data_IF_068180185245
#
_entry.id   IF_068180185245
#
_cell.length_a   1.000
_cell.length_b   1.000
_cell.length_c   1.000
_cell.angle_alpha   90.00
_cell.angle_beta   90.00
_cell.angle_gamma   90.00
#
_symmetry.space_group_name_H-M   'P 1'
#
loop_
_entity.id
_entity.type
_entity.pdbx_description
1 polymer ?
#
# COMPACT_ATOMS: atom_id res chain seq x y z
N UNK A 1 13.40 41.02 22.16
CA UNK A 1 13.38 39.71 20.51
C UNK A 1 13.01 40.47 19.92
N UNK A 2 14.31 40.03 18.50
CA UNK A 2 13.81 41.21 17.32
C UNK A 2 12.55 40.63 17.02
N UNK A 3 11.66 41.38 16.24
CA UNK A 3 10.41 40.86 15.38
C UNK A 3 10.55 39.69 14.52
N UNK A 4 12.01 39.80 14.06
CA UNK A 4 12.33 38.70 12.93
C UNK A 4 12.42 37.18 13.71
N UNK A 5 12.79 37.18 14.96
CA UNK A 5 13.13 36.16 15.90
C UNK A 5 11.51 35.84 16.59
N UNK A 6 10.77 36.85 17.06
CA UNK A 6 9.51 36.17 16.62
C UNK A 6 8.91 35.81 15.75
N UNK A 7 8.93 36.32 14.45
CA UNK A 7 7.97 35.54 13.35
C UNK A 7 8.53 34.85 13.11
N UNK A 8 9.94 33.80 12.92
CA UNK A 8 10.34 32.79 12.86
C UNK A 8 9.85 31.73 13.59
N UNK A 9 9.90 31.85 14.71
CA UNK A 9 9.77 31.19 16.54
C UNK A 9 8.16 30.32 16.26
N UNK A 10 7.19 31.22 15.35
CA UNK A 10 6.13 31.24 14.93
C UNK A 10 5.46 30.54 13.95
N UNK A 11 5.68 31.36 12.97
CA UNK A 11 5.39 31.00 11.47
C UNK A 11 5.49 29.39 11.12
N UNK A 12 6.80 28.99 11.04
CA UNK A 12 7.53 28.37 10.70
C UNK A 12 6.79 26.65 11.55
N UNK A 13 6.38 26.82 12.42
CA UNK A 13 5.61 25.75 13.31
C UNK A 13 4.03 26.01 12.84
N UNK A 14 3.36 27.00 12.96
CA UNK A 14 2.33 27.32 12.49
C UNK A 14 2.43 26.37 10.92
N UNK A 15 3.20 27.40 9.89
CA UNK A 15 2.83 26.34 8.54
C UNK A 15 3.11 24.94 8.48
N UNK A 16 4.04 24.38 9.30
CA UNK A 16 4.34 22.83 9.65
C UNK A 16 3.08 22.20 10.21
N UNK A 17 2.82 22.59 10.96
CA UNK A 17 1.33 22.62 11.45
C UNK A 17 -0.17 22.42 10.63
N UNK A 18 0.00 23.37 10.11
CA UNK A 18 -1.08 23.41 8.69
C UNK A 18 -1.20 22.14 7.60
N UNK A 19 0.32 21.94 6.72
CA UNK A 19 0.63 21.28 5.79
C UNK A 19 0.54 20.07 6.84
N UNK A 20 0.84 19.63 7.87
CA UNK A 20 0.18 18.00 8.06
C UNK A 20 -1.28 18.04 8.79
N UNK A 21 -1.46 18.60 9.15
CA UNK A 21 -3.16 18.63 9.37
C UNK A 21 -3.98 18.14 8.28
N UNK A 22 -3.26 19.43 7.28
CA UNK A 22 -4.43 19.01 5.89
C UNK A 22 -3.90 18.17 5.01
N UNK A 23 -2.62 17.69 4.92
CA UNK A 23 -2.43 16.27 4.32
C UNK A 23 -2.89 14.91 5.32
N UNK A 24 -2.83 14.91 6.63
CA UNK A 24 -3.56 13.76 7.52
C UNK A 24 -4.87 13.89 7.24
N UNK A 25 -5.50 14.61 7.23
CA UNK A 25 -6.72 14.58 7.54
C UNK A 25 -7.29 14.50 6.10
N UNK A 26 -6.70 14.93 4.96
CA UNK A 26 -6.81 14.23 3.53
C UNK A 26 -6.63 13.30 3.45
N UNK A 27 -5.89 12.48 3.80
CA UNK A 27 -5.73 10.72 3.75
C UNK A 27 -6.60 10.61 4.48
N UNK A 28 -6.95 10.91 5.96
CA UNK A 28 -7.84 9.70 6.87
C UNK A 28 -9.02 9.79 6.02
N UNK A 29 -9.49 11.32 5.75
CA UNK A 29 -10.65 11.31 4.76
C UNK A 29 -11.04 9.95 3.57
N UNK A 30 -10.37 10.21 2.86
CA UNK A 30 -9.92 9.69 2.17
C UNK A 30 -9.87 8.13 2.25
N UNK A 31 -9.48 7.89 3.12
CA UNK A 31 -9.79 6.21 3.79
C UNK A 31 -11.10 6.01 3.93
N UNK A 32 -12.11 7.07 5.04
CA UNK A 32 -13.34 6.27 5.19
C UNK A 32 -14.14 6.78 4.36
N UNK A 33 -13.79 8.10 3.13
CA UNK A 33 -15.58 8.84 2.52
C UNK A 33 -14.94 7.93 1.47
N UNK A 34 -14.46 7.23 0.58
CA UNK A 34 -14.12 6.78 -1.05
C UNK A 34 -13.94 4.76 -0.50
N UNK A 35 -14.67 4.95 -1.53
CA UNK A 35 -14.93 3.32 -1.75
C UNK A 35 -14.10 2.77 -2.69
N UNK A 36 -13.63 1.85 -3.19
CA UNK A 36 -12.55 1.20 -3.78
C UNK A 36 -13.20 -0.22 -4.42
N UNK A 37 -13.00 -0.44 -5.88
CA UNK A 37 -13.17 -1.98 -6.34
C UNK A 37 -12.49 -2.91 -6.34
N UNK A 38 -12.57 -4.01 -5.70
CA UNK A 38 -11.25 -4.99 -5.90
C UNK A 38 -11.72 -6.24 -6.91
N UNK A 39 -10.79 -6.74 -7.66
CA UNK A 39 -11.16 -7.85 -8.34
C UNK A 39 -10.37 -9.09 -8.29
N UNK A 40 -9.43 -8.80 -7.18
CA UNK A 40 -8.37 -10.15 -6.98
C UNK A 40 -9.36 -11.26 -6.17
N UNK A 41 -9.83 -12.49 -6.64
CA UNK A 41 -10.33 -13.47 -6.21
C UNK A 41 -10.02 -14.07 -4.68
N UNK A 42 -8.80 -13.67 -4.53
CA UNK A 42 -7.79 -14.12 -3.25
C UNK A 42 -8.40 -12.95 -2.06
N UNK A 43 -8.32 -11.75 -2.53
CA UNK A 43 -8.67 -10.36 -1.96
C UNK A 43 -9.93 -10.72 -1.27
N UNK A 44 -11.06 -10.83 -2.22
CA UNK A 44 -12.04 -11.00 -2.13
C UNK A 44 -13.02 -12.24 -1.19
N UNK A 45 -11.93 -13.40 -1.18
CA UNK A 45 -12.10 -14.56 -0.45
C UNK A 45 -11.77 -14.37 0.68
N UNK A 46 -10.66 -13.38 1.17
CA UNK A 46 -10.11 -12.83 2.10
C UNK A 46 -11.30 -11.90 2.63
N UNK A 47 -11.75 -10.81 2.54
CA UNK A 47 -12.55 -10.10 2.82
C UNK A 47 -14.07 -10.74 2.81
N UNK A 48 -14.41 -12.23 2.81
CA UNK A 48 -15.28 -12.63 2.97
C UNK A 48 -14.96 -13.16 4.52
N UNK A 49 -13.81 -13.72 4.65
CA UNK A 49 -13.67 -14.46 5.54
C UNK A 49 -13.54 -13.36 6.52
N UNK A 50 -13.34 -12.10 6.56
CA UNK A 50 -13.32 -11.15 7.86
C UNK A 50 -14.78 -10.89 7.84
N UNK A 51 -15.66 -11.21 7.51
CA UNK A 51 -17.38 -11.04 7.07
C UNK A 51 -17.38 -9.89 6.87
N UNK A 52 -16.75 -9.11 5.30
CA UNK A 52 -16.47 -7.68 5.16
C UNK A 52 -17.76 -7.61 3.97
N UNK A 53 -17.51 -8.75 3.07
CA UNK A 53 -18.62 -8.80 2.23
C UNK A 53 -18.97 -10.19 2.30
N UNK A 54 -20.68 -10.29 2.49
CA UNK A 54 -21.27 -11.26 2.32
C UNK A 54 -21.40 -12.58 2.05
N UNK A 55 -20.68 -13.52 2.69
CA UNK A 55 -20.78 -15.01 1.82
C UNK A 55 -21.79 -15.10 0.99
N UNK A 56 -21.52 -15.26 -0.52
CA UNK A 56 -22.55 -15.33 -1.72
C UNK A 56 -22.81 -16.54 -1.68
N UNK A 57 -24.05 -16.59 -1.10
CA UNK A 57 -25.07 -18.08 -1.24
C UNK A 57 -24.81 -18.34 -2.62
N UNK A 58 -23.42 -19.42 -2.92
CA UNK A 58 -23.95 -19.62 -4.35
C UNK A 58 -25.17 -20.83 -4.62
N UNK A 59 -26.41 -20.55 -4.86
CA UNK A 59 -27.68 -20.85 -5.24
C UNK A 59 -27.03 -22.12 -6.06
N UNK A 60 -26.93 -23.46 -5.22
CA UNK A 60 -26.14 -24.56 -5.92
C UNK A 60 -27.11 -24.82 -6.87
N UNK A 61 -27.48 -24.64 -8.23
CA UNK A 61 -28.41 -24.45 -8.93
C UNK A 61 -28.73 -26.49 -8.50
N UNK A 62 -30.36 -26.27 -8.05
CA UNK A 62 -31.33 -27.19 -7.85
C UNK A 62 -30.80 -28.24 -8.58
N UNK A 63 -30.45 -29.34 -7.94
CA UNK A 63 -30.33 -30.24 -9.30
C UNK A 63 -31.40 -30.43 -10.05
N UNK A 64 -31.51 -30.55 -11.47
CA UNK A 64 -32.07 -30.96 -12.22
C UNK A 64 -33.50 -31.74 -11.64
N UNK A 65 -34.86 -30.97 -11.19
CA UNK A 65 -35.84 -31.87 -10.74
C UNK A 65 -35.59 -32.78 -12.27
N UNK A 66 -35.46 -33.72 -12.38
CA UNK A 66 -35.60 -35.09 -13.31
C UNK A 66 -37.07 -34.89 -13.03
N UNK A 67 -37.14 -34.26 -14.62
CA UNK A 67 -38.55 -34.32 -15.34
C UNK A 67 -38.37 -35.59 -15.63
N UNK A 68 -39.69 -36.49 -15.04
CA UNK A 68 -39.52 -37.84 -15.50
C UNK A 68 -39.81 -38.32 -17.16
N UNK A 69 -38.79 -38.33 -17.18
CA UNK A 69 -38.47 -38.47 -19.11
C UNK A 69 -39.50 -40.06 -19.26
N UNK A 70 -40.61 -39.66 -20.04
CA UNK A 70 -41.35 -39.99 -20.82
C UNK A 70 -40.05 -40.86 -21.77
N UNK A 71 -40.01 -42.13 -21.58
CA UNK A 71 -38.62 -43.40 -22.46
C UNK A 71 -40.05 -42.98 -23.67
N UNK A 72 -39.47 -42.54 -24.41
CA UNK A 72 -39.37 -42.29 -26.05
C UNK A 72 -38.59 -43.44 -26.56
N UNK A 73 -38.74 -44.50 -26.97
CA UNK A 73 -38.29 -45.39 -28.12
C UNK A 73 -37.17 -44.75 -28.92
N UNK A 74 -35.31 -45.41 -28.75
CA UNK A 74 -34.25 -45.05 -29.40
C UNK A 74 -34.72 -45.35 -30.95
N UNK A 75 -35.26 -45.23 -32.21
CA UNK A 75 -34.89 -45.46 -33.58
C UNK A 75 -33.95 -44.49 -34.13
N UNK A 76 -32.43 -45.74 -33.95
CA UNK A 76 -31.45 -45.48 -34.77
C UNK A 76 -31.61 -45.48 -36.53
N UNK A 77 -31.35 -44.25 -36.64
CA UNK A 77 -30.51 -44.39 -38.31
C UNK A 77 -29.73 -43.37 -38.49
N UNK A 78 -28.46 -44.39 -39.21
CA UNK A 78 -27.08 -43.78 -39.83
C UNK A 78 -26.28 -43.07 -39.25
N UNK A 79 -24.80 -43.49 -39.88
CA UNK A 79 -23.98 -42.95 -39.84
C UNK A 79 -23.50 -41.87 -40.98
N UNK A 80 -23.33 -40.97 -40.03
CA UNK A 80 -22.70 -39.42 -41.53
C UNK A 80 -21.04 -39.39 -40.93
N UNK A 81 -20.69 -39.33 -41.95
CA UNK A 81 -18.50 -39.47 -42.04
C UNK A 81 -18.10 -37.90 -41.17
N UNK A 82 -17.34 -37.84 -40.92
CA UNK A 82 -16.62 -36.71 -39.50
C UNK A 82 -16.64 -35.83 -40.60
N UNK A 83 -17.27 -34.63 -40.10
CA UNK A 83 -16.59 -33.57 -41.14
C UNK A 83 -15.30 -32.95 -40.55
N UNK A 84 -14.06 -32.63 -41.21
CA UNK A 84 -13.03 -31.84 -41.14
C UNK A 84 -13.03 -30.70 -40.27
N UNK A 85 -12.58 -30.52 -39.32
CA UNK A 85 -12.22 -29.35 -37.92
C UNK A 85 -11.06 -28.96 -38.25
N UNK A 86 -10.61 -28.46 -39.30
CA UNK A 86 -9.20 -27.66 -39.13
C UNK A 86 -9.40 -26.55 -39.58
N UNK A 87 -10.80 -25.76 -39.73
CA UNK A 87 -10.39 -23.97 -40.29
C UNK A 87 -10.61 -22.90 -39.05
N UNK A 88 -11.16 -22.78 -37.78
CA UNK A 88 -11.42 -22.42 -36.56
C UNK A 88 -10.32 -21.78 -36.45
N UNK A 89 -8.48 -22.18 -36.62
CA UNK A 89 -7.52 -21.58 -35.63
C UNK A 89 -7.51 -20.30 -36.73
N UNK A 90 -7.57 -19.94 -37.77
CA UNK A 90 -6.96 -18.82 -38.85
C UNK A 90 -7.88 -17.64 -38.19
N UNK A 91 -9.06 -17.59 -38.65
CA UNK A 91 -9.90 -16.90 -37.97
C UNK A 91 -9.49 -16.20 -36.68
N UNK A 92 -9.34 -16.90 -35.61
CA UNK A 92 -9.08 -16.64 -34.24
C UNK A 92 -7.65 -15.66 -34.51
N UNK A 93 -6.53 -16.09 -34.91
CA UNK A 93 -5.35 -15.40 -34.91
C UNK A 93 -5.03 -14.01 -36.44
N UNK A 94 -6.61 -13.91 -37.34
CA UNK A 94 -6.37 -12.69 -37.81
C UNK A 94 -7.27 -11.98 -36.92
N UNK A 95 -8.20 -11.87 -36.14
CA UNK A 95 -8.76 -10.94 -34.83
C UNK A 95 -7.67 -10.83 -34.00
N UNK A 96 -6.86 -11.49 -33.40
CA UNK A 96 -5.90 -11.11 -32.57
C UNK A 96 -4.61 -10.33 -33.36
N UNK A 97 -4.33 -10.07 -34.80
CA UNK A 97 -3.61 -9.48 -35.30
C UNK A 97 -3.58 -8.33 -35.63
N UNK A 98 -5.43 -8.13 -35.95
CA UNK A 98 -6.29 -6.72 -36.00
C UNK A 98 -6.71 -6.06 -34.65
N UNK A 99 -6.79 -6.58 -33.43
CA UNK A 99 -6.71 -5.99 -32.42
C UNK A 99 -5.65 -5.59 -31.77
N UNK A 100 -4.35 -5.84 -31.76
CA UNK A 100 -2.61 -5.76 -31.65
C UNK A 100 -2.37 -4.36 -32.51
N UNK A 101 -3.12 -4.31 -33.76
CA UNK A 101 -2.49 -3.33 -34.52
C UNK A 101 -3.64 -2.04 -34.76
N UNK A 102 -4.91 -2.19 -33.82
CA UNK A 102 -5.34 -1.01 -33.41
C UNK A 102 -4.76 -0.23 -32.10
N UNK A 103 -3.88 -1.19 -31.41
CA UNK A 103 -3.17 -0.81 -29.77
C UNK A 103 -2.17 0.18 -29.51
N UNK A 104 -1.65 0.42 -31.18
CA UNK A 104 -0.19 1.14 -31.70
C UNK A 104 -0.74 2.35 -32.41
N UNK A 105 -0.50 3.02 -31.34
CA UNK A 105 -0.81 4.67 -31.76
C UNK A 105 0.34 5.43 -32.72
N UNK A 106 0.36 5.79 -33.83
CA UNK A 106 1.06 6.34 -34.75
C UNK A 106 2.04 7.54 -34.09
N UNK A 107 3.00 7.13 -33.67
CA UNK A 107 4.01 8.03 -32.26
C UNK A 107 5.40 8.25 -33.65
N UNK A 108 4.63 8.99 -34.73
CA UNK A 108 5.44 9.59 -35.80
C UNK A 108 6.41 11.06 -35.15
N UNK A 109 7.09 11.13 -34.23
CA UNK A 109 7.81 12.54 -34.13
C UNK A 109 9.24 12.02 -33.81
N UNK A 110 9.73 12.21 -34.64
CA UNK A 110 11.03 12.58 -35.02
C UNK A 110 12.03 13.23 -33.46
N UNK A 111 12.74 12.48 -32.83
CA UNK A 111 13.75 12.20 -32.03
C UNK A 111 15.21 12.46 -32.90
N UNK A 112 15.69 13.49 -33.31
CA UNK A 112 17.15 14.06 -33.99
C UNK A 112 18.03 12.59 -33.13
N UNK A 113 18.62 12.60 -33.98
CA UNK A 113 19.81 11.52 -33.48
C UNK A 113 20.90 12.06 -32.96
N UNK A 114 21.79 12.15 -32.01
CA UNK A 114 22.90 12.26 -31.56
C UNK A 114 23.53 11.25 -30.52
N UNK A 115 23.77 10.17 -31.43
CA UNK A 115 25.08 9.31 -30.44
C UNK A 115 26.17 10.37 -30.54
N UNK A 116 27.31 10.00 -29.38
CA UNK A 116 28.65 9.30 -29.77
C UNK A 116 28.66 8.27 -28.54
N UNK A 117 29.26 7.27 -29.50
CA UNK A 117 30.24 5.71 -28.84
C UNK A 117 30.66 5.34 -28.40
N UNK A 118 31.48 4.45 -27.86
CA UNK A 118 32.41 3.80 -27.65
C UNK A 118 32.68 3.67 -25.96
N UNK A 119 32.23 2.78 -24.94
CA UNK A 119 33.35 1.81 -24.71
C UNK A 119 32.82 0.81 -23.62
N UNK A 120 32.88 -0.63 -24.61
CA UNK A 120 32.95 -1.66 -23.39
C UNK A 120 34.01 -2.58 -23.22
N UNK A 121 34.48 -3.01 -22.20
CA UNK A 121 35.60 -3.64 -21.73
C UNK A 121 35.24 -4.93 -22.13
N UNK A 122 36.02 -6.19 -21.65
CA UNK A 122 35.44 -7.80 -22.30
C UNK A 122 35.77 -8.08 -21.29
N UNK A 123 34.74 -9.43 -21.51
CA UNK A 123 34.53 -10.67 -20.64
C UNK A 123 35.71 -11.30 -19.62
N UNK A 124 35.76 -11.61 -18.93
CA UNK A 124 36.54 -12.79 -17.92
C UNK A 124 35.90 -13.54 -17.69
N UNK A 125 36.26 -15.62 -17.76
CA UNK A 125 36.11 -16.29 -16.97
C UNK A 125 36.55 -17.00 -16.26
N UNK A 126 36.33 -17.08 -14.82
CA UNK A 126 36.80 -17.95 -13.75
C UNK A 126 35.75 -18.81 -13.31
N UNK A 127 36.06 -20.16 -13.67
CA UNK A 127 35.21 -21.51 -13.11
C UNK A 127 35.25 -21.46 -11.57
N UNK A 128 34.13 -21.93 -10.65
CA UNK A 128 34.96 -22.82 -9.71
C UNK A 128 33.79 -23.97 -8.99
N UNK A 129 33.74 -25.19 -9.48
CA UNK A 129 32.94 -26.34 -9.10
C UNK A 129 33.36 -26.60 -7.67
N UNK A 130 32.26 -27.05 -7.53
CA UNK A 130 31.74 -27.66 -6.09
C UNK A 130 30.61 -28.14 -6.16
N UNK A 131 30.79 -29.48 -5.97
CA UNK A 131 30.13 -30.65 -5.63
C UNK A 131 30.18 -30.97 -4.67
N UNK A 132 28.68 -32.16 -4.28
CA UNK A 132 28.17 -33.19 -3.42
C UNK A 132 27.23 -31.72 -2.61
N UNK A 133 25.70 -32.07 -2.81
CA UNK A 133 24.97 -33.55 -2.57
C UNK A 133 23.98 -33.89 -1.19
N UNK A 134 22.88 -33.41 -1.33
CA UNK A 134 22.07 -34.03 -0.51
C UNK A 134 20.45 -33.89 -0.55
N UNK A 135 20.12 -35.40 -0.09
CA UNK A 135 19.10 -36.03 -0.22
C UNK A 135 17.49 -35.48 -0.72
N UNK A 136 16.98 -35.45 -1.90
CA UNK A 136 15.62 -35.42 -2.09
C UNK A 136 14.42 -35.78 -1.53
N UNK A 137 13.94 -35.45 -0.51
CA UNK A 137 13.29 -35.46 0.99
C UNK A 137 11.77 -35.15 -0.63
N UNK A 138 10.94 -36.01 -0.62
CA UNK A 138 9.75 -35.69 -1.23
C UNK A 138 9.22 -34.61 -0.27
N UNK A 139 9.19 -33.09 -1.38
CA UNK A 139 8.35 -31.86 -0.47
C UNK A 139 6.94 -32.40 -0.46
N UNK A 140 6.23 -32.54 0.34
CA UNK A 140 4.51 -32.79 -0.19
C UNK A 140 3.99 -31.61 -0.22
N UNK A 141 4.13 -31.74 -1.61
CA UNK A 141 3.33 -30.48 -2.44
C UNK A 141 2.14 -30.21 -1.58
N UNK A 142 2.57 -29.22 -0.40
CA UNK A 142 1.06 -28.50 0.11
C UNK A 142 0.91 -27.40 -0.41
N UNK A 143 0.36 -27.61 -1.84
CA UNK A 143 0.16 -26.49 -2.53
C UNK A 143 -1.19 -26.17 -1.85
N UNK A 144 -1.47 -24.70 -1.62
CA UNK A 144 -2.45 -23.90 -0.73
C UNK A 144 -3.33 -24.88 -1.46
N UNK A 145 -3.95 -25.69 -1.30
CA UNK A 145 -5.46 -26.68 -1.75
C UNK A 145 -6.33 -25.40 -1.17
N UNK A 146 -6.47 -23.98 -1.93
CA UNK A 146 -7.52 -23.27 -1.62
C UNK A 146 -8.57 -24.34 -0.82
N UNK A 147 -9.20 -23.79 0.40
CA UNK A 147 -9.94 -24.64 0.98
C UNK A 147 -11.30 -24.19 0.56
N UNK A 148 -11.87 -25.26 -0.01
CA UNK A 148 -13.18 -24.65 -0.93
C UNK A 148 -13.18 -23.76 -1.86
N UNK A 149 -12.94 -24.24 -3.37
CA UNK A 149 -13.41 -23.33 -4.32
C UNK A 149 -14.37 -21.70 -4.04
N UNK A 150 -13.99 -21.15 -3.67
CA UNK A 150 -15.02 -20.12 -3.57
C UNK A 150 -14.66 -18.89 -5.24
N UNK A 151 -15.87 -19.88 -5.75
CA UNK A 151 -15.94 -19.35 -7.12
C UNK A 151 -17.15 -18.26 -6.84
N UNK A 152 -16.64 -17.28 -6.43
CA UNK A 152 -17.31 -15.66 -6.72
C UNK A 152 -17.51 -15.39 -8.13
N UNK A 153 -19.13 -15.43 -8.29
CA UNK A 153 -19.36 -15.13 -9.54
C UNK A 153 -19.68 -13.92 -9.89
N UNK A 154 -18.83 -13.16 -8.90
CA UNK A 154 -18.85 -11.68 -9.09
C UNK A 154 -17.15 -10.95 -9.12
N UNK A 155 -16.88 -10.67 -10.40
CA UNK A 155 -15.75 -9.89 -10.86
C UNK A 155 -15.01 -8.89 -10.17
N UNK A 156 -16.37 -8.13 -9.55
CA UNK A 156 -15.16 -7.36 -8.60
C UNK A 156 -16.40 -6.95 -7.44
N UNK A 157 -15.91 -6.59 -6.26
CA UNK A 157 -16.59 -5.79 -5.39
C UNK A 157 -16.59 -4.78 -4.87
N UNK A 158 -16.90 -3.54 -4.47
CA UNK A 158 -16.90 -2.80 -3.64
C UNK A 158 -16.85 -2.71 -2.50
N UNK A 159 -15.63 -2.14 -1.73
CA UNK A 159 -15.56 -1.58 -0.17
C UNK A 159 -14.83 -0.41 0.12
N UNK A 160 -14.89 0.04 1.52
CA UNK A 160 -14.06 1.05 1.99
C UNK A 160 -12.60 1.18 1.45
N UNK A 161 -11.94 2.04 0.91
CA UNK A 161 -11.07 1.92 0.43
C UNK A 161 -9.57 2.03 2.05
N UNK A 162 -10.41 2.26 3.32
CA UNK A 162 -9.25 1.68 4.49
C UNK A 162 -9.16 -0.08 4.21
N UNK A 163 -10.20 -0.99 3.60
CA UNK A 163 -10.24 -2.44 3.36
C UNK A 163 -8.84 -2.25 2.57
N UNK A 164 -8.28 -1.86 1.47
CA UNK A 164 -7.10 -1.76 0.79
C UNK A 164 -6.16 -1.76 1.60
N UNK A 165 -6.31 -1.27 2.30
CA UNK A 165 -4.57 -1.20 4.05
C UNK A 165 -4.97 -2.67 4.59
N UNK A 166 -6.10 -2.90 4.92
CA UNK A 166 -6.24 -4.03 6.13
C UNK A 166 -5.37 -5.74 4.85
N UNK A 167 -6.18 -5.39 3.49
CA UNK A 167 -5.42 -6.28 2.40
C UNK A 167 -3.80 -6.32 2.48
N UNK A 168 -3.68 -4.49 2.41
CA UNK A 168 -1.90 -4.74 2.57
C UNK A 168 -1.18 -5.50 3.78
N UNK A 169 -1.97 -4.99 4.92
CA UNK A 169 -1.07 -5.87 6.05
C UNK A 169 -1.29 -7.30 5.68
N UNK A 170 -2.37 -7.66 5.48
CA UNK A 170 -2.21 -9.37 5.36
C UNK A 170 -1.82 -9.88 4.52
N UNK A 171 -1.32 -9.53 3.21
CA UNK A 171 -0.29 -9.36 2.59
C UNK A 171 0.93 -9.75 2.60
N UNK A 172 1.50 -8.53 3.58
CA UNK A 172 2.82 -8.00 3.79
C UNK A 172 2.71 -9.39 5.29
N UNK A 173 2.00 -10.09 5.59
CA UNK A 173 2.14 -11.34 6.57
C UNK A 173 2.19 -12.60 5.72
N UNK A 174 1.55 -12.90 4.61
CA UNK A 174 1.27 -13.47 4.12
C UNK A 174 1.59 -13.71 2.29
N UNK A 175 3.14 -13.06 2.18
CA UNK A 175 3.76 -12.84 0.68
C UNK A 175 3.31 -13.59 -0.28
N UNK A 176 3.01 -15.29 -0.09
CA UNK A 176 2.78 -16.08 -1.15
C UNK A 176 3.98 -16.32 -1.48
N UNK A 177 4.40 -17.42 -2.59
CA UNK A 177 5.44 -17.84 -2.94
C UNK A 177 6.42 -16.10 -4.46
N UNK A 178 7.39 -16.55 -4.66
CA UNK A 178 8.09 -16.01 -6.04
C UNK A 178 7.93 -16.92 -7.44
N UNK A 179 8.03 -15.92 -8.68
CA UNK A 179 8.07 -17.10 -9.86
C UNK A 179 8.89 -18.75 -9.97
N UNK A 180 9.54 -18.30 -8.70
CA UNK A 180 10.47 -19.70 -8.97
C UNK A 180 9.62 -20.60 -7.84
N UNK A 181 8.40 -20.29 -7.53
CA UNK A 181 8.01 -21.36 -6.42
C UNK A 181 8.44 -21.06 -5.22
N UNK A 182 9.39 -20.47 -4.37
CA UNK A 182 10.15 -20.37 -3.14
C UNK A 182 9.35 -19.19 -2.64
N UNK A 183 9.11 -19.44 -1.25
CA UNK A 183 8.03 -18.98 -0.63
C UNK A 183 8.84 -17.36 0.14
N UNK A 184 8.22 -16.17 0.52
CA UNK A 184 8.37 -15.07 0.48
C UNK A 184 8.60 -14.64 1.94
N UNK A 185 9.44 -13.70 2.27
CA UNK A 185 10.01 -13.84 3.76
C UNK A 185 8.83 -13.06 3.60
N UNK A 186 8.17 -13.73 5.40
CA UNK A 186 6.90 -12.59 5.66
C UNK A 186 7.50 -11.35 6.36
N UNK A 187 6.91 -9.95 6.05
CA UNK A 187 7.24 -8.82 6.56
C UNK A 187 6.98 -8.18 7.35
N UNK A 188 5.43 -9.26 8.02
CA UNK A 188 4.68 -8.68 9.53
C UNK A 188 4.69 -9.53 10.13
N UNK A 189 4.48 -9.98 11.75
CA UNK A 189 4.03 -10.99 12.21
C UNK A 189 3.21 -11.99 11.87
N UNK A 190 3.19 -13.36 11.76
CA UNK A 190 1.44 -13.55 11.20
C UNK A 190 0.81 -13.23 12.74
N UNK A 191 0.61 -13.13 13.76
CA UNK A 191 -0.10 -13.36 14.86
C UNK A 191 -1.08 -11.34 14.10
N UNK A 192 -0.54 -10.59 13.45
CA UNK A 192 -1.19 -9.18 13.54
C UNK A 192 -1.99 -9.66 12.18
N UNK A 193 -1.64 -11.03 11.59
CA UNK A 193 -2.64 -11.33 10.08
C UNK A 193 -3.80 -12.25 10.48
N UNK A 194 -3.58 -13.05 11.01
CA UNK A 194 -4.83 -13.42 11.66
C UNK A 194 -6.49 -13.47 12.21
N UNK A 195 -7.09 -13.30 11.68
CA UNK A 195 -9.05 -13.14 11.94
C UNK A 195 -8.67 -11.81 11.46
N UNK A 196 -9.72 -10.72 12.18
CA UNK A 196 -9.99 -9.39 11.89
C UNK A 196 -9.21 -8.57 12.40
N UNK A 197 -7.93 -8.67 12.49
CA UNK A 197 -6.80 -7.64 13.29
C UNK A 197 -6.49 -7.11 11.99
N UNK A 198 -6.14 -7.63 10.92
CA UNK A 198 -5.75 -6.54 9.91
C UNK A 198 -6.40 -5.27 9.54
N UNK A 199 -7.92 -5.53 9.54
CA UNK A 199 -9.26 -4.26 9.95
C UNK A 199 -8.85 -3.81 10.60
N UNK A 200 -8.90 -3.88 12.21
CA UNK A 200 -8.55 -2.98 13.20
C UNK A 200 -7.56 -2.25 12.96
N UNK A 201 -6.59 -3.06 12.68
CA UNK A 201 -5.61 -1.79 12.57
C UNK A 201 -5.28 -0.57 10.93
N UNK A 202 -6.34 -1.53 10.35
CA UNK A 202 -6.35 -0.36 9.51
C UNK A 202 -7.40 0.63 9.54
N UNK A 203 -8.51 0.55 10.30
CA UNK A 203 -9.53 1.09 11.18
C UNK A 203 -8.64 2.71 11.89
N UNK A 204 -7.78 1.51 12.67
CA UNK A 204 -7.11 2.43 14.11
C UNK A 204 -5.93 3.66 13.28
N UNK A 205 -5.07 3.33 11.90
CA UNK A 205 -4.60 3.93 11.27
C UNK A 205 -5.35 5.50 10.67
N UNK A 206 -6.31 4.86 9.98
CA UNK A 206 -7.32 5.82 9.75
C UNK A 206 -7.81 7.01 10.61
N UNK A 207 -8.43 6.32 11.54
CA UNK A 207 -8.70 6.65 12.67
C UNK A 207 -7.12 7.99 13.71
N UNK A 208 -6.44 7.59 13.62
CA UNK A 208 -5.10 8.01 14.12
C UNK A 208 -4.93 9.47 12.73
N UNK A 209 -4.73 9.00 11.45
CA UNK A 209 -4.91 10.17 10.48
C UNK A 209 -5.38 11.65 10.92
N UNK A 210 -7.09 10.87 11.04
CA UNK A 210 -8.17 11.98 10.97
C UNK A 210 -8.14 13.02 12.43
N UNK A 211 -8.01 12.22 13.33
CA UNK A 211 -8.33 12.45 15.01
C UNK A 211 -6.71 13.58 14.88
N UNK A 212 -5.20 13.11 15.11
CA UNK A 212 -3.97 14.13 15.22
C UNK A 212 -4.33 14.56 14.46
N UNK A 213 -4.28 14.60 12.66
CA UNK A 213 -4.58 15.72 12.00
C UNK A 213 -5.40 16.87 11.94
N UNK A 214 -6.67 16.39 13.11
CA UNK A 214 -7.96 17.81 13.64
C UNK A 214 -7.07 18.51 14.79
N UNK A 215 -6.33 17.35 15.84
CA UNK A 215 -5.60 18.32 17.08
C UNK A 215 -4.98 18.88 16.39
N UNK A 216 -4.08 18.40 15.23
CA UNK A 216 -2.45 19.57 14.61
C UNK A 216 -3.52 20.72 14.50
N UNK A 217 -4.60 20.59 13.73
CA UNK A 217 -5.00 21.92 12.85
C UNK A 217 -5.46 23.55 14.02
N UNK A 218 -6.11 22.53 15.18
CA UNK A 218 -6.37 23.26 15.75
C UNK A 218 -5.35 23.18 16.84
N UNK A 219 -3.85 22.88 16.54
CA UNK A 219 -3.35 23.09 17.76
C UNK A 219 -3.44 22.70 19.37
N UNK A 220 -3.72 21.64 19.59
CA UNK A 220 -4.28 20.55 20.49
C UNK A 220 -3.76 19.52 20.84
N UNK A 221 -2.66 19.53 22.36
CA UNK A 221 -1.53 18.28 22.24
C UNK A 221 -0.71 18.01 20.72
N UNK A 222 -0.43 18.65 20.80
CA UNK A 222 0.79 19.16 19.01
C UNK A 222 1.55 17.78 19.62
N UNK A 223 2.09 18.30 20.28
CA UNK A 223 3.52 17.00 20.79
C UNK A 223 2.65 16.06 20.62
N UNK A 224 1.73 15.42 21.32
CA UNK A 224 1.25 14.02 21.49
C UNK A 224 0.52 13.52 20.33
N UNK A 225 0.05 14.44 19.87
CA UNK A 225 -0.52 14.08 18.22
C UNK A 225 0.32 14.00 17.01
N UNK A 226 2.06 14.38 17.29
CA UNK A 226 2.78 14.28 16.20
C UNK A 226 3.47 12.73 16.54
N UNK A 227 3.24 12.38 17.51
CA UNK A 227 4.36 10.61 17.78
C UNK A 227 3.05 10.00 16.44
N UNK A 228 2.03 9.50 17.15
CA UNK A 228 1.34 8.63 16.37
C UNK A 228 1.13 9.18 14.47
N UNK A 229 0.88 10.52 14.32
CA UNK A 229 1.22 10.60 12.65
C UNK A 229 2.88 10.26 12.03
N UNK A 230 3.81 10.78 13.05
CA UNK A 230 5.25 9.85 12.58
C UNK A 230 4.88 8.08 12.21
N UNK A 231 4.29 7.84 13.28
CA UNK A 231 4.44 6.33 13.68
C UNK A 231 3.34 5.71 12.41
N UNK A 232 2.35 6.55 12.23
CA UNK A 232 1.67 5.82 10.68
C UNK A 232 2.50 6.45 9.54
N UNK A 233 3.52 7.16 9.16
CA UNK A 233 4.19 7.28 8.11
C UNK A 233 5.18 6.17 7.95
N UNK A 234 5.81 5.74 9.23
CA UNK A 234 7.01 4.79 9.15
C UNK A 234 6.17 3.36 9.19
N UNK A 235 5.13 3.22 9.48
CA UNK A 235 4.05 1.95 9.21
C UNK A 235 4.02 1.80 7.67
N UNK A 236 3.62 3.16 7.23
CA UNK A 236 3.13 3.54 5.56
C UNK A 236 4.49 2.79 4.79
N UNK A 237 5.57 3.46 4.75
CA UNK A 237 6.92 3.35 4.58
C UNK A 237 7.19 1.98 4.05
N UNK A 238 7.12 1.11 5.63
CA UNK A 238 7.56 0.01 5.72
C UNK A 238 6.81 -1.05 5.06
N UNK A 239 5.14 -0.97 4.57
CA UNK A 239 4.08 -1.81 4.08
C UNK A 239 4.76 -1.45 2.72
N UNK A 240 5.02 0.10 1.84
CA UNK A 240 4.80 -0.15 1.02
C UNK A 240 5.60 -0.10 -0.31
N UNK A 241 7.30 0.68 0.24
CA UNK A 241 8.52 0.66 0.30
C UNK A 241 9.71 -0.28 0.61
N UNK A 242 10.11 -0.15 1.55
CA UNK A 242 10.62 -0.44 2.52
C UNK A 242 10.86 -2.16 2.53
N UNK A 243 9.76 -3.16 3.25
CA UNK A 243 8.95 -4.58 2.64
C UNK A 243 9.46 -4.74 1.79
N UNK A 244 8.45 -4.34 1.05
CA UNK A 244 8.77 -4.77 -1.00
C UNK A 244 10.05 -4.87 -1.02
N UNK A 245 10.63 -4.22 -1.05
CA UNK A 245 12.47 -4.05 -1.63
C UNK A 245 13.05 -5.04 -1.07
N UNK A 246 12.60 -5.44 0.08
CA UNK A 246 13.68 -6.57 0.86
C UNK A 246 13.25 -7.76 0.64
N UNK A 247 11.65 -7.76 0.63
CA UNK A 247 10.78 -9.15 0.04
C UNK A 247 11.83 -9.48 -1.58
N UNK A 248 11.71 -8.63 -2.62
CA UNK A 248 11.88 -8.77 -3.94
C UNK A 248 13.69 -8.93 -4.05
N UNK A 249 14.28 -8.88 -3.02
CA UNK A 249 15.81 -9.18 -2.66
C UNK A 249 16.67 -8.26 -3.69
N UNK A 250 16.62 -7.48 -3.62
CA UNK A 250 16.29 -6.06 -5.35
C UNK A 250 16.96 -5.25 -4.64
N UNK A 251 17.26 -5.22 -4.00
CA UNK A 251 17.49 -3.54 -2.36
C UNK A 251 19.47 -2.91 -2.92
N UNK A 252 19.24 -1.41 -3.28
CA UNK A 252 20.26 -0.88 -3.37
C UNK A 252 20.24 -0.25 -1.78
N UNK A 253 21.93 -0.96 -1.17
CA UNK A 253 21.94 0.00 0.22
C UNK A 253 21.41 -1.11 1.29
N UNK A 254 20.74 -2.36 0.79
CA UNK A 254 19.99 -2.99 2.21
C UNK A 254 18.60 -3.03 2.45
N UNK A 255 17.93 -1.53 1.50
CA UNK A 255 16.83 -1.30 1.83
C UNK A 255 15.88 -0.30 1.21
N UNK A 256 16.71 0.44 -0.08
CA UNK A 256 16.29 1.21 -0.95
C UNK A 256 16.24 -0.30 -2.37
N UNK A 257 14.57 0.55 -3.04
CA UNK A 257 14.50 -0.28 -4.19
C UNK A 257 15.91 0.27 -4.95
N UNK A 258 16.19 -0.85 -6.16
CA UNK A 258 17.28 -0.35 -7.22
C UNK A 258 16.81 0.37 -8.41
N UNK A 259 15.70 0.11 -8.38
CA UNK A 259 14.78 0.85 -9.41
C UNK A 259 14.23 2.16 -9.09
N UNK A 260 14.97 2.95 -7.86
CA UNK A 260 14.23 4.05 -7.62
C UNK A 260 14.41 5.47 -8.44
N UNK A 261 15.12 5.36 -9.38
CA UNK A 261 15.30 6.46 -10.12
C UNK A 261 14.27 6.34 -11.57
N UNK A 262 13.83 5.15 -11.54
CA UNK A 262 13.09 4.73 -13.15
C UNK A 262 11.88 5.38 -12.95
N UNK A 263 11.37 5.67 -14.43
CA UNK A 263 9.94 6.71 -14.63
C UNK A 263 8.59 5.47 -14.10
N UNK A 264 8.09 5.53 -13.50
CA UNK A 264 6.88 4.76 -13.65
C UNK A 264 5.30 5.46 -14.02
N UNK A 265 4.38 4.93 -14.47
CA UNK A 265 3.60 5.84 -15.03
C UNK A 265 2.56 7.18 -13.92
N UNK A 266 2.95 6.91 -12.69
CA UNK A 266 2.77 7.66 -11.14
C UNK A 266 3.71 8.89 -11.29
N UNK A 267 4.81 9.30 -12.17
CA UNK A 267 6.18 9.47 -11.74
C UNK A 267 7.45 8.40 -11.34
N UNK A 268 8.68 9.65 -11.03
CA UNK A 268 9.49 8.73 -10.15
C UNK A 268 9.03 8.00 -8.98
N UNK A 269 9.68 6.32 -9.09
CA UNK A 269 9.47 5.43 -7.50
C UNK A 269 9.95 7.18 -6.34
N UNK A 270 11.14 7.45 -6.71
CA UNK A 270 11.92 7.96 -5.44
C UNK A 270 10.98 9.04 -4.90
N UNK A 271 9.78 9.55 -5.67
CA UNK A 271 9.22 10.42 -5.44
C UNK A 271 8.50 10.32 -4.32
N UNK A 272 7.82 9.25 -3.82
CA UNK A 272 6.93 8.46 -2.96
C UNK A 272 7.60 8.35 -2.02
N UNK A 273 8.86 8.07 -2.03
CA UNK A 273 9.39 7.38 -0.80
C UNK A 273 9.64 8.86 0.04
N UNK A 274 10.83 10.23 -0.75
CA UNK A 274 11.05 11.31 -0.34
C UNK A 274 9.72 12.32 0.09
N UNK A 275 8.78 11.62 -0.63
CA UNK A 275 7.47 12.44 0.18
C UNK A 275 7.31 11.83 1.91
N UNK A 276 6.79 10.68 1.63
CA UNK A 276 6.65 9.64 2.95
C UNK A 276 7.74 10.16 4.11
N UNK A 277 8.82 10.22 3.34
CA UNK A 277 9.80 10.36 4.52
C UNK A 277 9.85 12.17 4.92
N UNK A 278 9.92 12.95 3.96
CA UNK A 278 9.53 14.26 4.19
C UNK A 278 8.10 14.34 5.20
N UNK A 279 6.98 13.76 5.51
CA UNK A 279 6.18 14.23 6.04
C UNK A 279 6.24 13.16 7.66
N UNK A 280 7.28 12.45 7.39
CA UNK A 280 8.02 11.88 9.16
C UNK A 280 8.88 12.70 9.67
N UNK A 281 9.61 13.54 8.48
CA UNK A 281 10.50 14.23 9.44
C UNK A 281 9.89 15.51 9.92
N UNK A 282 9.23 15.63 9.04
CA UNK A 282 7.94 16.92 9.39
C UNK A 282 7.51 16.81 10.76
N UNK A 283 6.78 15.42 10.95
CA UNK A 283 6.12 15.01 11.86
C UNK A 283 6.47 15.15 13.36
N UNK A 284 7.76 14.67 13.28
CA UNK A 284 9.42 14.49 14.23
C UNK A 284 9.62 16.03 14.59
N UNK A 285 9.67 16.88 13.54
CA UNK A 285 10.12 17.86 14.05
C UNK A 285 9.01 18.99 14.93
N UNK A 286 7.96 18.59 14.40
CA UNK A 286 6.60 19.36 14.90
C UNK A 286 6.50 18.70 16.41
N UNK A 287 7.20 17.37 16.89
CA UNK A 287 7.16 16.88 18.05
C UNK A 287 8.39 17.64 18.80
N UNK A 288 9.51 17.77 18.40
CA UNK A 288 10.62 18.45 19.20
C UNK A 288 10.21 20.12 19.18
N UNK A 289 10.00 20.60 17.94
CA UNK A 289 9.73 22.34 17.99
C UNK A 289 8.48 22.87 18.99
N UNK A 290 7.07 21.54 19.28
CA UNK A 290 5.86 21.53 20.22
C UNK A 290 4.66 22.69 18.89
N UNK A 291 4.15 23.27 19.88
CA UNK A 291 2.64 23.71 19.56
C UNK A 291 3.20 24.77 18.96
N UNK A 292 4.16 26.13 19.05
CA UNK A 292 4.09 27.65 18.77
C UNK A 292 2.95 28.17 19.49
N UNK A 293 3.34 29.84 19.11
CA UNK A 293 2.67 30.70 20.46
C UNK A 293 0.90 30.62 19.64
N UNK A 294 0.61 29.99 18.71
CA UNK A 294 -0.94 30.29 18.31
C UNK A 294 -1.47 28.74 18.44
N UNK A 295 -1.26 28.13 19.25
CA UNK A 295 -1.88 26.93 19.73
C UNK A 295 -2.94 26.78 21.08
N UNK A 296 -3.85 26.22 21.06
CA UNK A 296 -4.71 25.95 22.05
C UNK A 296 -4.16 25.49 23.51
N UNK A 297 -3.03 24.28 23.18
CA UNK A 297 -1.51 24.13 24.08
C UNK A 297 -1.49 25.14 24.88
N UNK A 298 -1.31 26.27 24.31
CA UNK A 298 -0.40 27.51 24.62
C UNK A 298 -1.17 28.10 25.66
N UNK A 299 -2.47 27.92 25.46
CA UNK A 299 -3.65 29.27 25.74
C UNK A 299 -4.24 28.38 26.97
N UNK A 300 -4.35 27.00 26.97
CA UNK A 300 -4.91 25.98 28.01
C UNK A 300 -3.60 25.81 29.19
N UNK A 301 -2.03 25.38 29.20
CA UNK A 301 -1.26 25.19 29.79
C UNK A 301 -0.48 26.59 30.18
N UNK A 302 -0.52 27.74 29.71
CA UNK A 302 0.01 29.34 29.21
C UNK A 302 1.40 28.95 28.91
N UNK A 303 1.72 30.51 28.43
CA UNK A 303 3.02 30.35 27.59
C UNK A 303 4.41 30.22 29.16
N UNK A 304 5.52 29.82 28.74
CA UNK A 304 6.52 30.59 29.51
C UNK A 304 6.55 32.07 30.08
N UNK A 305 6.34 32.55 31.11
CA UNK A 305 6.86 34.22 31.11
C UNK A 305 7.87 33.73 31.34
N UNK A 306 9.21 34.40 30.52
CA UNK A 306 10.58 34.57 31.06
C UNK A 306 10.05 36.52 31.49
N UNK A 307 9.86 36.68 32.90
CA UNK A 307 10.09 38.07 33.82
C UNK A 307 11.23 38.73 33.63
N UNK A 308 11.56 39.77 33.19
CA UNK A 308 12.91 40.14 33.34
C UNK A 308 12.94 40.76 34.56
N UNK A 309 13.31 40.63 35.51
CA UNK A 309 13.51 41.39 36.84
C UNK A 309 13.97 42.41 36.72
N UNK A 310 14.36 43.44 37.16
CA UNK A 310 14.81 44.89 36.63
C UNK A 310 16.33 44.64 36.34
N UNK A 311 16.92 45.80 35.94
CA UNK A 311 18.47 45.49 34.98
C UNK A 311 19.67 45.13 36.80
N UNK A 312 19.49 44.30 36.66
CA UNK A 312 20.63 43.98 37.86
C UNK A 312 20.35 42.33 38.24
N UNK A 313 18.80 41.68 38.25
CA UNK A 313 18.32 40.77 38.95
C UNK A 313 18.45 40.03 38.27
N UNK A 314 18.81 38.72 39.24
CA UNK A 314 19.11 37.24 38.81
C UNK A 314 17.84 36.90 37.68
N UNK A 315 17.41 36.14 36.46
CA UNK A 315 16.80 35.76 35.92
C UNK A 315 15.93 34.59 36.72
N UNK A 316 15.13 34.50 37.67
CA UNK A 316 13.93 33.95 38.02
C UNK A 316 12.98 33.97 37.17
N UNK A 317 12.89 32.12 36.74
CA UNK A 317 11.49 31.25 35.84
C UNK A 317 10.34 31.62 36.59
N UNK A 318 9.71 32.18 36.70
CA UNK A 318 8.30 32.54 37.65
C UNK A 318 7.16 31.79 36.61
N UNK A 319 6.52 30.78 37.10
CA UNK A 319 5.62 30.18 36.62
C UNK A 319 4.60 30.73 37.06
N UNK A 320 3.76 31.61 36.06
CA UNK A 320 2.28 32.61 36.71
C UNK A 320 1.38 31.80 36.75
N UNK A 321 0.20 30.90 37.78
CA UNK A 321 -0.70 30.26 37.22
C UNK A 321 -1.49 31.04 36.65
N UNK A 322 -2.24 30.87 35.28
CA UNK A 322 -3.81 31.57 35.27
C UNK A 322 -4.76 31.34 35.75
N UNK A 323 -4.79 32.15 37.12
CA UNK A 323 -6.06 31.70 37.96
C UNK A 323 -6.18 32.87 39.07
N UNK A 324 -6.38 33.80 38.57
CA UNK A 324 -6.60 35.05 39.68
C UNK A 324 -6.97 36.08 38.75
#
# INVERSE_FOLDING_TARGET
MSFRTTLALNVAPLCLRLALAGTFMWAGISKVAYRTEISDPNDIAQLVEWNIVPPQSAAVPAPPLDNPETVQPKDDPAATPPADESNGLEDVIDNLQKKLDAITPDDDQQVEENQPADDLPPDDPAATDSDEGDEVTPVEDGGNALPVAYQSDQDSVEVKRVMRLALLIHHAANPGVNNEGQPLTSLWPDALAKGTLPVVFAWVAAILELVCGAAMLIGFFTRLASLPLAGTMLTAMWLTQIGPAIQSGNTLIGFLPTRMFDESPAGYVYATILWQFALLMSALAMFFIGPGALSIDRLIFGAPSTRFDEPGGKRQVEFVPMGE
#
